data_IF_660838009740
#
_entry.id   IF_660838009740
#
_cell.length_a   1.000
_cell.length_b   1.000
_cell.length_c   1.000
_cell.angle_alpha   90.00
_cell.angle_beta   90.00
_cell.angle_gamma   90.00
#
_symmetry.space_group_name_H-M   'P 1'
#
loop_
_entity.id
_entity.type
_entity.pdbx_description
1 polymer ?
#
# COMPACT_ATOMS: atom_id res chain seq x y z
N UNK A 1 -9.06 -25.30 -39.12
CA UNK A 1 -8.53 -26.42 -38.41
C UNK A 1 -6.47 -25.74 -37.89
N UNK A 2 -6.01 -24.72 -38.55
CA UNK A 2 -4.70 -24.19 -38.07
C UNK A 2 -5.25 -23.43 -36.67
N UNK A 3 -6.16 -22.55 -36.65
CA UNK A 3 -6.58 -21.57 -35.80
C UNK A 3 -6.18 -21.74 -34.30
N UNK A 4 -7.35 -23.02 -34.06
CA UNK A 4 -7.02 -23.38 -32.51
C UNK A 4 -5.50 -23.87 -31.99
N UNK A 5 -5.34 -24.87 -33.13
CA UNK A 5 -3.78 -24.58 -32.39
C UNK A 5 -2.57 -23.71 -32.39
N UNK A 6 -3.10 -22.65 -32.73
CA UNK A 6 -2.09 -20.93 -32.90
C UNK A 6 -2.86 -20.76 -31.40
N UNK A 7 -3.99 -20.60 -30.98
CA UNK A 7 -4.57 -20.01 -29.87
C UNK A 7 -4.41 -20.87 -28.84
N UNK A 8 -4.01 -22.40 -28.63
CA UNK A 8 -3.55 -22.73 -27.84
C UNK A 8 -2.46 -23.28 -27.57
N UNK A 9 -1.26 -22.49 -28.60
CA UNK A 9 0.41 -22.13 -28.20
C UNK A 9 0.07 -20.82 -27.69
N UNK A 10 -0.59 -19.76 -28.50
CA UNK A 10 -0.44 -18.77 -27.37
C UNK A 10 -0.81 -18.73 -26.07
N UNK A 11 -1.66 -19.31 -25.77
CA UNK A 11 -2.21 -19.61 -24.52
C UNK A 11 -1.14 -21.06 -23.57
N UNK A 12 -0.67 -21.69 -24.11
CA UNK A 12 0.48 -22.71 -23.11
C UNK A 12 1.89 -21.62 -23.03
N UNK A 13 2.17 -20.86 -24.09
CA UNK A 13 3.50 -19.74 -24.07
C UNK A 13 2.83 -18.86 -22.68
N UNK A 14 1.67 -18.19 -22.49
CA UNK A 14 0.87 -17.36 -21.93
C UNK A 14 1.13 -17.49 -20.01
N UNK A 15 0.24 -18.95 -20.20
CA UNK A 15 0.52 -19.61 -18.49
C UNK A 15 1.92 -20.27 -18.38
N UNK A 16 2.86 -20.49 -19.38
CA UNK A 16 4.40 -20.68 -18.89
C UNK A 16 4.87 -19.46 -18.05
N UNK A 17 4.71 -18.10 -18.61
CA UNK A 17 5.05 -17.48 -18.47
C UNK A 17 4.64 -16.31 -17.27
N UNK A 18 3.04 -17.03 -17.09
CA UNK A 18 2.55 -16.19 -15.77
C UNK A 18 2.79 -17.29 -14.84
N UNK A 19 3.20 -18.17 -14.83
CA UNK A 19 3.63 -19.08 -13.75
C UNK A 19 5.13 -19.14 -13.22
N UNK A 20 5.94 -18.75 -14.26
CA UNK A 20 7.41 -18.66 -14.19
C UNK A 20 7.39 -17.16 -13.87
N UNK A 21 6.80 -16.58 -13.13
CA UNK A 21 6.84 -14.71 -12.85
C UNK A 21 5.94 -14.96 -11.19
N UNK A 22 5.32 -16.14 -11.69
CA UNK A 22 4.45 -16.39 -9.90
C UNK A 22 5.81 -16.85 -9.11
N UNK A 23 6.59 -17.83 -9.18
CA UNK A 23 7.48 -18.70 -8.86
C UNK A 23 8.78 -17.53 -8.63
N UNK A 24 8.86 -15.92 -8.97
CA UNK A 24 9.70 -14.87 -8.61
C UNK A 24 10.25 -14.44 -7.69
N UNK A 25 11.21 -14.35 -6.88
CA UNK A 25 11.81 -13.67 -5.63
C UNK A 25 11.13 -12.47 -5.19
N UNK A 26 10.65 -11.76 -6.00
CA UNK A 26 10.45 -10.33 -6.27
C UNK A 26 9.08 -10.11 -6.14
N UNK A 27 8.00 -9.39 -5.13
CA UNK A 27 7.07 -9.60 -5.08
C UNK A 27 6.65 -8.50 -6.18
N UNK A 28 6.82 -7.54 -6.65
CA UNK A 28 6.26 -7.50 -7.81
C UNK A 28 6.11 -7.90 -8.68
N UNK A 29 7.22 -8.73 -9.13
CA UNK A 29 6.99 -9.57 -10.19
C UNK A 29 5.45 -10.99 -10.10
N UNK A 30 5.17 -11.44 -8.89
CA UNK A 30 4.59 -12.46 -8.35
C UNK A 30 3.10 -11.46 -8.69
N UNK A 31 2.68 -10.19 -8.50
CA UNK A 31 1.85 -9.19 -9.19
C UNK A 31 1.87 -9.21 -10.73
N UNK A 32 2.45 -8.99 -10.80
CA UNK A 32 2.61 -9.10 -12.49
C UNK A 32 2.21 -10.85 -13.13
N UNK A 33 2.65 -12.04 -12.39
CA UNK A 33 2.42 -13.17 -12.55
C UNK A 33 0.62 -13.70 -12.55
N UNK A 34 0.03 -12.75 -11.10
CA UNK A 34 -1.44 -12.80 -10.99
C UNK A 34 -1.93 -12.58 -12.27
N UNK A 35 -1.39 -11.22 -12.80
CA UNK A 35 -2.27 -10.51 -13.75
C UNK A 35 -1.97 -11.06 -15.18
N UNK A 36 -1.27 -11.92 -15.10
CA UNK A 36 -0.66 -12.67 -16.56
C UNK A 36 -1.73 -13.65 -16.25
N UNK A 37 -1.59 -14.40 -15.37
CA UNK A 37 -2.47 -15.55 -15.27
C UNK A 37 -3.57 -15.47 -15.44
N UNK A 38 -4.48 -14.13 -14.68
CA UNK A 38 -5.83 -13.97 -15.05
C UNK A 38 -6.48 -13.56 -16.11
N UNK A 39 -5.44 -12.62 -17.40
CA UNK A 39 -5.72 -13.15 -18.67
C UNK A 39 -5.79 -14.50 -19.66
N UNK A 40 -4.41 -15.26 -19.03
CA UNK A 40 -4.41 -16.59 -19.45
C UNK A 40 -5.70 -17.21 -19.12
N UNK A 41 -6.83 -17.24 -17.86
CA UNK A 41 -7.55 -18.26 -17.37
C UNK A 41 -8.92 -17.29 -18.34
N UNK A 42 -8.97 -16.54 -18.56
CA UNK A 42 -9.71 -15.37 -19.08
C UNK A 42 -9.96 -16.47 -21.05
N UNK A 43 -8.52 -16.22 -21.61
CA UNK A 43 -8.29 -17.09 -22.76
C UNK A 43 -8.85 -18.32 -23.00
N UNK A 44 -8.51 -19.19 -21.54
CA UNK A 44 -8.73 -20.35 -21.57
C UNK A 44 -10.37 -21.01 -21.61
N UNK A 45 -10.97 -20.05 -20.77
CA UNK A 45 -12.81 -20.07 -21.21
C UNK A 45 -12.97 -19.67 -22.16
N UNK A 46 -12.40 -19.11 -22.76
CA UNK A 46 -12.68 -18.14 -24.29
C UNK A 46 -12.49 -19.62 -25.29
N UNK A 47 -10.88 -20.25 -25.07
CA UNK A 47 -10.79 -21.18 -26.06
C UNK A 47 -11.62 -22.52 -25.96
N UNK A 48 -12.32 -22.83 -24.45
CA UNK A 48 -13.62 -23.63 -24.22
C UNK A 48 -14.74 -23.50 -25.05
N UNK A 49 -15.37 -21.99 -25.23
CA UNK A 49 -16.35 -21.52 -25.50
C UNK A 49 -16.64 -22.15 -27.48
N UNK A 50 -15.88 -22.90 -27.78
CA UNK A 50 -15.66 -23.06 -29.45
C UNK A 50 -15.92 -22.02 -30.61
N UNK A 51 -15.80 -21.86 -31.47
CA UNK A 51 -15.62 -20.86 -32.63
C UNK A 51 -17.21 -20.67 -32.78
N UNK A 52 -17.65 -19.57 -32.43
CA UNK A 52 -18.87 -18.27 -32.72
C UNK A 52 -18.89 -18.56 -34.17
N UNK A 53 -18.41 -18.74 -34.97
CA UNK A 53 -18.40 -18.52 -36.36
C UNK A 53 -20.11 -19.03 -37.15
N UNK A 54 -21.10 -17.71 -37.10
CA UNK A 54 -22.16 -17.97 -37.88
C UNK A 54 -23.22 -18.02 -37.04
N UNK A 55 -22.65 -17.45 -35.27
CA UNK A 55 -23.66 -17.23 -34.28
C UNK A 55 -24.19 -15.71 -34.37
N UNK A 56 -25.13 -15.49 -34.18
CA UNK A 56 -25.51 -14.04 -33.85
C UNK A 56 -25.64 -13.58 -32.47
N UNK A 57 -24.52 -12.07 -32.14
CA UNK A 57 -24.10 -11.62 -30.87
C UNK A 57 -25.35 -11.71 -30.19
N UNK A 58 -26.23 -12.41 -29.03
CA UNK A 58 -26.76 -12.46 -28.30
C UNK A 58 -27.54 -10.81 -27.73
N UNK A 59 -27.19 -9.94 -27.92
CA UNK A 59 -27.52 -8.33 -28.19
C UNK A 59 -28.09 -7.95 -28.99
N UNK A 60 -27.92 -8.34 -30.07
CA UNK A 60 -28.26 -8.04 -31.77
C UNK A 60 -29.39 -8.91 -31.72
N UNK A 61 -30.95 -8.35 -31.74
CA UNK A 61 -32.28 -9.21 -31.97
C UNK A 61 -32.26 -9.81 -33.38
N UNK A 62 -31.17 -10.16 -33.90
CA UNK A 62 -31.00 -11.21 -35.63
C UNK A 62 -31.35 -12.61 -34.89
N UNK A 63 -32.17 -13.02 -36.24
CA UNK A 63 -32.63 -14.41 -35.88
C UNK A 63 -31.36 -15.33 -36.38
N UNK A 64 -31.31 -16.10 -35.05
CA UNK A 64 -30.23 -16.89 -35.80
C UNK A 64 -29.19 -17.69 -34.56
N UNK A 65 -28.56 -18.86 -34.40
CA UNK A 65 -28.38 -19.48 -33.62
C UNK A 65 -27.37 -18.46 -32.68
N UNK A 66 -27.93 -18.26 -30.83
CA UNK A 66 -27.20 -17.14 -30.27
C UNK A 66 -25.73 -17.39 -30.25
N UNK A 67 -24.42 -16.87 -29.86
CA UNK A 67 -23.62 -17.29 -29.04
C UNK A 67 -24.01 -17.86 -27.67
N UNK A 68 -23.30 -18.62 -27.07
CA UNK A 68 -23.34 -19.10 -25.84
C UNK A 68 -23.24 -17.90 -24.33
N UNK A 69 -24.26 -18.14 -24.05
CA UNK A 69 -23.62 -16.79 -22.71
C UNK A 69 -23.15 -17.27 -21.55
N UNK A 70 -23.01 -18.53 -21.18
CA UNK A 70 -22.45 -19.09 -20.56
C UNK A 70 -20.89 -19.17 -20.13
N UNK A 71 -20.65 -19.13 -21.11
CA UNK A 71 -19.15 -18.90 -20.74
C UNK A 71 -18.39 -17.48 -20.85
N UNK A 72 -18.89 -16.41 -21.63
CA UNK A 72 -19.41 -15.07 -21.31
C UNK A 72 -19.21 -14.32 -19.92
N UNK A 73 -20.87 -15.01 -18.87
CA UNK A 73 -20.80 -14.84 -17.90
C UNK A 73 -20.02 -15.10 -17.21
N UNK A 74 -18.87 -15.97 -17.08
CA UNK A 74 -17.45 -16.83 -16.63
C UNK A 74 -16.67 -15.38 -16.59
N UNK A 75 -16.35 -15.62 -17.63
CA UNK A 75 -15.58 -14.83 -17.71
C UNK A 75 -15.29 -13.24 -17.42
N UNK A 76 -16.73 -12.50 -17.00
CA UNK A 76 -16.66 -11.49 -16.16
C UNK A 76 -16.84 -11.65 -14.70
N UNK A 77 -16.75 -12.77 -14.49
CA UNK A 77 -16.62 -13.33 -12.99
C UNK A 77 -15.79 -13.37 -12.92
N UNK A 78 -14.57 -14.20 -13.67
CA UNK A 78 -12.90 -14.35 -13.74
C UNK A 78 -12.37 -13.00 -13.54
N UNK A 79 -12.92 -11.87 -14.30
CA UNK A 79 -12.20 -10.47 -14.70
C UNK A 79 -12.19 -10.13 -13.28
N UNK A 80 -13.58 -9.85 -12.70
CA UNK A 80 -13.57 -9.40 -11.02
C UNK A 80 -13.15 -9.87 -9.91
N UNK A 81 -12.77 -11.63 -10.17
CA UNK A 81 -11.91 -11.83 -9.42
C UNK A 81 -10.69 -12.03 -9.34
N UNK A 82 -10.30 -11.40 -10.66
CA UNK A 82 -8.67 -11.40 -10.80
C UNK A 82 -8.37 -10.29 -10.73
N UNK A 83 -9.10 -9.04 -10.81
CA UNK A 83 -8.94 -7.71 -10.44
C UNK A 83 -8.99 -7.82 -8.76
N UNK A 84 -10.24 -8.52 -7.97
CA UNK A 84 -9.99 -8.13 -6.68
C UNK A 84 -8.82 -8.86 -5.83
N UNK A 85 -8.25 -9.98 -6.46
CA UNK A 85 -7.07 -10.46 -5.89
C UNK A 85 -5.72 -9.46 -6.03
N UNK A 86 -5.80 -8.71 -7.66
CA UNK A 86 -4.75 -7.78 -7.72
C UNK A 86 -4.45 -6.69 -7.31
N UNK A 87 -5.95 -6.13 -6.96
CA UNK A 87 -5.97 -4.86 -6.43
C UNK A 87 -5.35 -5.67 -4.43
N UNK A 88 -6.02 -6.53 -4.34
CA UNK A 88 -5.77 -7.06 -2.91
C UNK A 88 -4.24 -6.91 -2.64
N UNK A 89 -3.40 -7.95 -3.46
CA UNK A 89 -1.81 -7.95 -3.55
C UNK A 89 -1.22 -7.07 -3.76
N UNK A 90 -1.93 -5.35 -4.56
CA UNK A 90 -1.18 -4.17 -4.49
C UNK A 90 -1.28 -3.29 -3.51
N UNK A 91 -1.84 -3.78 -2.68
CA UNK A 91 -2.37 -2.90 -1.37
C UNK A 91 -1.29 -3.61 0.01
N UNK A 92 -1.82 -5.15 -0.22
CA UNK A 92 -0.80 -5.93 0.42
C UNK A 92 0.81 -5.35 -0.11
N UNK A 93 1.30 -5.41 -1.13
CA UNK A 93 2.32 -4.97 -1.01
C UNK A 93 2.64 -3.57 -1.16
N UNK A 94 2.34 -3.14 -0.89
CA UNK A 94 2.47 -1.45 -0.90
C UNK A 94 2.41 -1.37 0.80
N UNK A 95 1.80 -1.98 1.77
CA UNK A 95 1.67 -2.25 2.75
C UNK A 95 3.21 -2.75 3.53
N UNK A 96 3.15 -3.69 2.92
CA UNK A 96 5.19 -4.59 2.90
C UNK A 96 6.06 -3.66 3.12
N UNK A 97 5.97 -2.98 1.93
CA UNK A 97 6.75 -2.02 1.49
C UNK A 97 7.05 -0.66 2.87
N UNK A 98 5.81 -0.14 2.85
CA UNK A 98 5.93 0.98 4.35
C UNK A 98 6.39 0.59 5.68
N UNK A 99 5.85 -0.85 5.74
CA UNK A 99 6.24 -1.28 6.88
C UNK A 99 7.88 -1.66 7.02
N UNK A 100 8.41 -2.00 6.11
CA UNK A 100 10.29 -2.45 5.56
C UNK A 100 10.67 -0.49 5.64
N UNK A 101 10.15 0.30 5.52
CA UNK A 101 10.60 1.42 5.53
C UNK A 101 10.61 2.02 6.57
N UNK A 102 9.67 1.71 7.37
CA UNK A 102 9.28 1.78 8.93
C UNK A 102 10.35 0.98 9.99
N UNK A 103 11.95 1.15 9.58
CA UNK A 103 12.76 0.83 10.28
C UNK A 103 13.10 1.69 12.00
N UNK A 104 12.74 2.95 11.91
CA UNK A 104 12.34 3.67 12.91
C UNK A 104 11.26 4.28 12.93
N UNK A 105 10.75 4.53 14.21
CA UNK A 105 10.21 5.39 14.44
C UNK A 105 10.78 6.30 14.89
N UNK A 106 11.37 7.58 14.36
CA UNK A 106 11.82 8.36 14.79
C UNK A 106 11.06 9.29 15.28
N UNK A 107 11.27 9.25 17.08
CA UNK A 107 10.24 9.55 18.10
C UNK A 107 8.89 9.84 17.90
N UNK A 108 9.02 8.88 18.64
CA UNK A 108 7.60 9.33 19.24
C UNK A 108 8.17 10.14 20.83
N UNK A 109 8.49 10.84 20.41
CA UNK A 109 9.32 12.33 21.13
C UNK A 109 8.05 12.58 21.80
N UNK A 110 6.75 11.86 22.51
CA UNK A 110 6.01 13.06 23.60
C UNK A 110 6.89 14.51 23.80
N UNK A 111 6.47 15.47 23.02
CA UNK A 111 7.12 16.36 23.56
C UNK A 111 5.88 16.70 25.04
N UNK A 112 5.93 15.89 25.48
CA UNK A 112 5.62 16.83 27.00
C UNK A 112 6.15 17.97 26.71
N UNK A 113 5.46 18.89 27.04
CA UNK A 113 5.57 20.68 27.09
C UNK A 113 6.49 20.87 28.49
N UNK A 114 7.54 20.27 28.80
CA UNK A 114 8.48 20.38 30.04
C UNK A 114 9.06 22.53 29.54
N UNK A 115 8.12 22.77 29.67
CA UNK A 115 8.34 24.83 29.67
C UNK A 115 7.75 25.04 30.69
N UNK A 116 7.96 24.04 32.07
CA UNK A 116 7.14 24.96 33.05
C UNK A 116 7.93 24.18 34.32
N UNK A 117 9.30 24.38 34.30
CA UNK A 117 10.20 24.10 35.64
C UNK A 117 11.14 24.87 35.78
N UNK A 118 11.08 26.30 35.16
CA UNK A 118 12.64 27.15 35.39
C UNK A 118 11.83 28.49 35.18
N UNK A 119 11.18 28.86 36.14
CA UNK A 119 10.72 30.23 36.57
C UNK A 119 10.94 30.95 38.11
N UNK A 120 11.25 29.52 38.95
CA UNK A 120 11.51 30.15 40.28
C UNK A 120 13.00 30.03 40.91
N UNK A 121 13.69 30.33 39.76
CA UNK A 121 15.31 30.37 40.48
C UNK A 121 16.17 31.93 40.48
N UNK A 122 15.30 33.00 39.74
CA UNK A 122 15.61 34.24 39.44
C UNK A 122 15.27 35.31 40.51
N UNK A 123 14.29 35.20 41.11
CA UNK A 123 13.65 36.28 41.83
C UNK A 123 14.13 35.90 43.08
N UNK A 124 14.51 35.05 43.97
CA UNK A 124 15.44 34.86 45.32
C UNK A 124 16.39 35.54 45.76
N UNK A 125 17.54 35.85 44.67
CA UNK A 125 18.79 36.08 44.88
C UNK A 125 19.02 37.52 45.05
N UNK A 126 18.13 38.56 44.66
CA UNK A 126 18.41 40.10 44.78
C UNK A 126 17.90 40.70 45.95
N UNK A 127 16.99 40.39 46.51
CA UNK A 127 17.09 40.79 47.80
C UNK A 127 17.96 40.60 49.27
N UNK A 128 18.21 39.44 48.96
CA UNK A 128 19.15 39.13 50.29
C UNK A 128 20.67 40.13 50.10
N UNK A 129 20.69 40.29 49.11
CA UNK A 129 22.22 40.91 48.54
C UNK A 129 22.15 42.48 48.98
N UNK A 130 20.81 43.03 48.70
CA UNK A 130 20.41 44.47 48.91
C UNK A 130 20.95 44.67 50.81
N UNK A 131 20.17 44.01 51.46
CA UNK A 131 20.22 44.04 52.97
C UNK A 131 21.28 43.84 53.55
N UNK A 132 22.10 43.01 53.06
CA UNK A 132 24.17 43.02 53.86
C UNK A 132 24.49 44.28 53.29
N UNK A 133 24.49 44.70 52.63
CA UNK A 133 24.87 45.95 52.05
C UNK A 133 24.31 46.98 52.45
N UNK A 134 22.77 46.99 52.99
CA UNK A 134 22.56 48.00 53.92
C UNK A 134 22.93 48.31 55.10
N UNK A 135 22.73 46.87 55.73
CA UNK A 135 23.49 46.47 57.33
C UNK A 135 25.05 46.26 57.34
N UNK A 136 25.55 46.53 56.75
CA UNK A 136 27.48 47.06 56.71
C UNK A 136 27.67 48.23 56.63
N UNK A 137 26.85 49.42 56.06
CA UNK A 137 26.99 50.69 55.62
C UNK A 137 26.51 51.05 57.35
N UNK A 138 25.60 50.93 58.07
CA UNK A 138 25.36 51.32 59.57
C UNK A 138 26.04 50.63 60.44
N UNK A 139 26.15 49.53 60.47
CA UNK A 139 28.02 49.20 61.41
C UNK A 139 29.17 50.12 61.41
N UNK A 140 29.30 50.23 60.33
CA UNK A 140 30.49 51.30 60.22
C UNK A 140 30.25 52.65 60.77
N UNK A 141 29.46 53.31 60.94
CA UNK A 141 28.87 54.87 61.83
C UNK A 141 28.84 54.66 63.46
N UNK A 142 28.93 53.70 63.70
CA UNK A 142 28.63 53.29 65.30
C UNK A 142 30.37 53.11 66.38
N UNK A 143 31.41 52.93 65.45
CA UNK A 143 32.50 52.37 66.22
C UNK A 143 33.76 53.39 66.25
N UNK A 144 33.76 54.55 66.36
CA UNK A 144 34.25 55.83 66.76
C UNK A 144 33.75 56.39 68.05
N UNK A 145 34.18 55.78 68.94
CA UNK A 145 34.66 56.79 70.34
C UNK A 145 35.41 55.47 71.20
#
# INVERSE_FOLDING_TARGET
>A
MNHQLEIALLIGILMSAAVFLCLSRRLPHILFGFLLLSNGANLIVLAVSGDPSGCAPAVVGGEGPFVDPLPQALILTAIVIGFSVAAYLTIFLYRHFLDENRGEPSGAKLETPRGVANRSESQGSTSASSERTASAMHSSAEGGQ
#
